data_IF_307483776360
#
_entry.id   IF_307483776360
#
_cell.length_a   1.000
_cell.length_b   1.000
_cell.length_c   1.000
_cell.angle_alpha   90.00
_cell.angle_beta   90.00
_cell.angle_gamma   90.00
#
_symmetry.space_group_name_H-M   'P 1'
#
loop_
_entity.id
_entity.type
_entity.pdbx_description
1 polymer ?
#
# COMPACT_ATOMS: atom_id res chain seq x y z
N UNK A 1 -2.34 7.94 11.93
CA UNK A 1 -2.04 7.19 10.63
C UNK A 1 -2.81 5.32 11.27
N UNK A 2 -2.76 4.82 10.12
CA UNK A 2 -3.30 3.28 10.54
C UNK A 2 -2.16 2.53 11.36
N UNK A 3 -3.15 1.89 12.44
CA UNK A 3 -2.50 0.93 13.37
C UNK A 3 -2.18 -0.62 12.94
N UNK A 4 -2.83 -0.95 11.68
CA UNK A 4 -2.59 -2.32 11.93
C UNK A 4 -0.85 -2.71 10.93
N UNK A 5 -0.54 -3.73 11.03
CA UNK A 5 1.13 -3.93 11.37
C UNK A 5 0.98 -3.47 9.47
N UNK A 6 0.49 -4.35 8.23
CA UNK A 6 0.35 -3.45 6.95
C UNK A 6 0.46 -2.44 6.67
N UNK A 7 -0.60 -1.60 6.94
CA UNK A 7 -0.99 -0.36 6.51
C UNK A 7 0.18 0.30 7.41
N UNK A 8 0.20 0.24 8.68
CA UNK A 8 1.63 0.67 9.57
C UNK A 8 2.57 1.20 8.71
N UNK A 9 3.64 -0.43 8.48
CA UNK A 9 4.63 -0.25 7.44
C UNK A 9 4.40 0.93 6.02
N UNK A 10 3.64 0.73 5.58
CA UNK A 10 3.14 1.24 4.47
C UNK A 10 3.12 3.02 4.54
N UNK A 11 2.06 2.86 5.08
CA UNK A 11 2.18 4.84 6.04
C UNK A 11 3.82 5.37 6.38
N UNK A 12 4.59 4.81 7.05
CA UNK A 12 5.47 4.94 7.73
C UNK A 12 6.34 5.58 6.04
N UNK A 13 6.26 4.45 5.38
CA UNK A 13 6.97 4.41 3.79
C UNK A 13 6.28 6.10 3.06
N UNK A 14 5.60 5.88 3.19
CA UNK A 14 4.80 7.41 2.64
C UNK A 14 5.21 8.58 3.26
N UNK A 15 5.14 8.65 4.29
CA UNK A 15 5.32 9.83 5.28
C UNK A 15 7.37 10.16 5.15
N UNK A 16 7.85 8.88 4.96
CA UNK A 16 9.38 9.11 4.37
C UNK A 16 9.21 9.13 3.62
N UNK A 17 9.48 8.80 2.36
CA UNK A 17 9.12 9.66 0.99
C UNK A 17 8.75 11.32 0.98
N UNK A 18 7.67 11.38 1.17
CA UNK A 18 7.39 13.04 1.69
C UNK A 18 8.47 13.57 2.62
N UNK A 19 9.74 13.23 3.05
CA UNK A 19 10.43 14.09 4.14
C UNK A 19 9.93 14.32 5.24
N UNK A 20 8.58 13.69 5.53
CA UNK A 20 8.26 13.97 7.25
C UNK A 20 9.21 13.19 7.99
N UNK A 21 9.56 12.04 7.90
CA UNK A 21 10.00 11.29 9.50
C UNK A 21 11.33 10.69 8.46
N UNK A 22 11.91 10.84 9.13
CA UNK A 22 12.99 9.61 8.98
C UNK A 22 12.95 8.38 9.81
N UNK A 23 13.40 7.02 9.12
CA UNK A 23 13.18 5.66 9.68
C UNK A 23 15.19 4.93 9.99
N UNK A 24 14.74 4.36 10.71
CA UNK A 24 16.37 4.38 11.49
C UNK A 24 16.65 2.79 10.30
N UNK A 25 15.78 1.84 10.37
CA UNK A 25 15.88 0.62 9.60
C UNK A 25 16.17 0.90 7.73
N UNK A 26 15.67 2.55 7.60
CA UNK A 26 15.93 3.17 6.13
C UNK A 26 14.06 2.67 5.36
N UNK A 27 13.59 1.73 5.80
CA UNK A 27 12.29 1.34 5.69
C UNK A 27 12.21 0.02 5.56
N UNK A 28 10.99 -0.64 5.99
CA UNK A 28 10.80 -1.82 5.18
C UNK A 28 9.25 -2.26 5.32
N UNK A 29 9.17 -3.11 4.92
CA UNK A 29 7.91 -4.12 5.49
C UNK A 29 7.45 -4.09 6.94
N UNK A 30 8.34 -3.88 7.51
CA UNK A 30 8.39 -4.71 9.45
C UNK A 30 8.38 -3.23 10.10
N UNK A 31 8.40 -2.06 9.42
CA UNK A 31 8.89 -0.99 10.30
C UNK A 31 7.43 -0.24 10.85
N UNK A 32 7.68 -0.22 12.08
CA UNK A 32 6.65 0.50 13.23
C UNK A 32 6.89 1.52 13.90
N UNK A 33 6.30 2.00 14.83
CA UNK A 33 6.82 3.30 15.61
C UNK A 33 7.77 3.72 15.95
N UNK A 34 8.49 2.37 16.38
CA UNK A 34 9.86 2.80 17.14
C UNK A 34 10.86 2.63 16.50
N UNK A 35 10.57 2.46 14.68
CA UNK A 35 12.01 2.98 13.88
C UNK A 35 11.74 4.42 13.39
N UNK A 36 10.75 5.11 14.29
CA UNK A 36 10.99 6.69 13.61
C UNK A 36 12.05 6.91 14.24
N UNK A 37 12.90 7.67 14.13
CA UNK A 37 13.83 8.82 14.59
C UNK A 37 13.28 10.25 14.45
N UNK A 38 12.92 10.72 15.86
CA UNK A 38 12.18 11.49 16.43
C UNK A 38 12.66 12.79 16.26
N UNK A 39 14.29 12.67 16.67
CA UNK A 39 15.12 13.58 16.42
C UNK A 39 15.34 14.41 14.98
N UNK A 40 15.74 13.36 13.74
CA UNK A 40 15.59 13.58 12.34
C UNK A 40 14.47 14.18 11.82
N UNK A 41 12.99 13.90 12.46
CA UNK A 41 11.85 13.92 11.88
C UNK A 41 11.12 14.83 12.50
N UNK A 42 10.22 15.37 11.16
CA UNK A 42 9.74 17.30 11.26
C UNK A 42 8.31 16.80 11.63
N UNK A 43 7.87 15.35 12.08
CA UNK A 43 6.52 15.60 12.68
C UNK A 43 6.86 14.39 13.55
N UNK A 44 5.37 14.30 14.77
CA UNK A 44 5.68 13.65 15.07
C UNK A 44 4.09 12.42 14.80
N UNK A 45 4.41 11.13 15.03
CA UNK A 45 3.12 10.44 14.52
C UNK A 45 2.85 9.85 15.33
N UNK A 46 1.02 9.38 15.28
CA UNK A 46 0.40 8.76 16.55
C UNK A 46 -0.42 7.46 15.21
N UNK A 47 -0.82 6.03 15.41
CA UNK A 47 -1.08 5.15 14.58
C UNK A 47 -2.48 5.05 15.40
N UNK A 48 -3.74 4.82 15.02
CA UNK A 48 -5.16 4.75 15.33
C UNK A 48 -5.64 3.67 14.61
N UNK A 49 -6.51 3.32 14.99
CA UNK A 49 -7.95 2.35 14.03
C UNK A 49 -8.15 2.85 12.91
N UNK A 50 -8.14 2.67 11.37
CA UNK A 50 -7.86 2.86 10.19
C UNK A 50 -9.64 4.02 10.07
N UNK A 51 -10.93 2.75 11.17
CA UNK A 51 -11.83 3.23 10.39
C UNK A 51 -11.99 4.96 11.41
N UNK A 52 -11.31 5.65 12.48
CA UNK A 52 -11.31 6.65 13.12
C UNK A 52 -10.63 7.24 12.64
N UNK A 53 -9.65 7.08 11.72
CA UNK A 53 -8.92 8.16 10.59
C UNK A 53 -9.48 8.90 10.22
N UNK A 54 -10.56 9.24 9.53
CA UNK A 54 -11.35 10.12 8.91
C UNK A 54 -12.10 11.15 10.03
N UNK A 55 -12.66 10.98 11.27
CA UNK A 55 -13.00 11.67 12.23
C UNK A 55 -12.10 12.05 12.75
N UNK A 56 -10.71 12.29 12.89
CA UNK A 56 -9.67 12.71 13.44
C UNK A 56 -9.07 13.89 12.40
N UNK A 57 -9.31 13.48 11.66
CA UNK A 57 -8.10 14.51 10.70
C UNK A 57 -8.45 16.23 11.20
N UNK A 58 -9.35 16.53 11.79
CA UNK A 58 -9.86 17.83 12.16
C UNK A 58 -8.81 18.36 13.14
N UNK A 59 -8.19 17.23 14.19
CA UNK A 59 -7.69 17.11 15.16
C UNK A 59 -6.08 17.33 15.36
N UNK A 60 -6.05 16.62 13.77
CA UNK A 60 -4.85 16.39 13.31
C UNK A 60 -4.32 17.45 12.13
N UNK A 61 -2.58 17.50 11.97
CA UNK A 61 -2.13 18.53 10.99
C UNK A 61 -2.56 18.01 9.40
N UNK A 62 -2.08 16.38 9.31
CA UNK A 62 -2.67 15.67 8.23
C UNK A 62 -3.07 14.14 8.90
N UNK A 63 -3.67 13.07 8.12
CA UNK A 63 -3.93 12.12 8.24
C UNK A 63 -3.66 11.47 7.18
N UNK A 64 -3.21 10.06 7.11
CA UNK A 64 -3.14 8.97 6.13
C UNK A 64 -4.45 7.98 6.29
N UNK A 65 -5.00 8.05 5.02
CA UNK A 65 -6.31 7.65 5.14
C UNK A 65 -5.80 6.57 4.00
N UNK A 66 -6.52 5.23 4.06
CA UNK A 66 -6.91 3.81 3.03
C UNK A 66 -7.85 4.61 2.27
N UNK A 67 -8.03 3.74 0.73
CA UNK A 67 -9.14 4.40 -0.07
C UNK A 67 -10.72 4.53 0.13
N UNK A 68 -10.50 3.00 0.73
CA UNK A 68 -12.22 2.94 1.50
C UNK A 68 -12.66 4.14 2.00
N UNK A 69 -11.81 5.10 3.19
CA UNK A 69 -11.98 5.60 4.10
C UNK A 69 -11.99 7.26 3.27
N UNK A 70 -11.75 7.38 2.52
CA UNK A 70 -11.87 8.97 1.37
C UNK A 70 -12.80 9.52 1.21
N UNK A 71 -13.82 8.74 1.08
CA UNK A 71 -15.16 9.22 0.93
C UNK A 71 -15.71 9.48 1.85
N UNK A 72 -15.73 8.26 2.58
CA UNK A 72 -16.14 8.49 4.42
C UNK A 72 -15.74 9.71 4.80
N UNK A 73 -14.43 10.71 4.71
CA UNK A 73 -14.14 11.37 5.29
C UNK A 73 -14.49 12.49 4.72
N UNK A 74 -15.62 12.55 3.56
CA UNK A 74 -16.06 13.57 2.91
C UNK A 74 -15.27 14.48 1.89
N UNK A 75 -13.81 13.50 2.01
CA UNK A 75 -12.56 14.19 0.80
C UNK A 75 -12.50 13.10 -0.35
N UNK A 76 -12.24 14.14 -1.26
CA UNK A 76 -11.37 13.61 -2.76
C UNK A 76 -10.24 12.89 -2.53
N UNK A 77 -9.89 12.20 -3.93
CA UNK A 77 -8.20 12.08 -3.91
C UNK A 77 -7.72 12.84 -4.59
N UNK A 78 -7.82 13.81 -4.95
CA UNK A 78 -7.20 15.50 -5.84
C UNK A 78 -7.07 16.14 -3.60
N UNK A 79 -7.84 15.85 -2.93
CA UNK A 79 -7.07 16.31 -1.50
C UNK A 79 -6.05 16.37 -1.16
N UNK A 80 -5.34 14.97 -1.53
CA UNK A 80 -4.55 13.83 -0.91
C UNK A 80 -3.47 15.08 -1.72
N UNK A 81 -2.36 15.58 -0.66
CA UNK A 81 -0.54 15.98 -0.20
C UNK A 81 -0.12 15.69 -0.69
N UNK A 82 -0.11 13.83 -0.44
CA UNK A 82 0.75 12.44 -0.80
C UNK A 82 0.42 11.41 -0.96
N UNK A 83 0.94 10.34 -1.83
CA UNK A 83 0.48 9.29 -2.02
C UNK A 83 1.52 8.48 -2.20
N UNK A 84 1.37 6.74 -2.01
CA UNK A 84 2.38 6.58 -2.24
C UNK A 84 2.13 6.32 -3.95
N UNK A 85 3.29 6.04 -4.58
CA UNK A 85 4.11 5.70 -6.06
C UNK A 85 4.37 4.09 -6.01
N UNK A 86 2.92 3.68 -6.78
CA UNK A 86 2.74 2.33 -7.44
C UNK A 86 4.13 1.68 -8.02
N UNK A 87 4.99 3.02 -8.97
CA UNK A 87 6.21 2.53 -9.09
C UNK A 87 7.30 2.29 -8.85
N UNK A 88 6.99 2.94 -7.48
CA UNK A 88 8.25 2.69 -6.53
C UNK A 88 8.58 1.01 -6.44
N UNK A 89 9.66 0.76 -5.92
CA UNK A 89 10.11 -0.97 -5.84
C UNK A 89 9.88 -1.13 -4.59
N UNK A 90 9.73 -0.17 -3.55
CA UNK A 90 9.22 -0.52 -2.41
C UNK A 90 8.05 -0.80 -1.98
N UNK A 91 7.04 -0.37 -3.27
CA UNK A 91 5.35 -0.62 -3.14
C UNK A 91 4.96 -2.09 -3.93
N UNK A 92 5.80 -2.60 -4.64
CA UNK A 92 5.73 -4.43 -4.97
C UNK A 92 5.38 -4.86 -4.08
N UNK A 93 5.62 -5.27 -2.67
CA UNK A 93 5.34 -6.15 -1.67
C UNK A 93 3.46 -5.28 -1.26
N UNK A 94 2.89 -4.43 -1.67
CA UNK A 94 2.18 -4.19 -1.32
C UNK A 94 0.69 -4.14 -2.55
N UNK A 95 1.36 -4.88 -3.76
CA UNK A 95 0.72 -4.79 -5.13
C UNK A 95 -0.32 -5.91 -5.11
N UNK A 96 -1.34 -5.53 -5.46
CA UNK A 96 -2.78 -6.69 -5.08
C UNK A 96 -2.52 -7.62 -6.66
N UNK A 97 -2.62 -9.25 -5.99
CA UNK A 97 -2.62 -10.15 -6.95
C UNK A 97 -3.44 -11.50 -7.40
N UNK A 98 -3.51 -11.71 -8.07
CA UNK A 98 -4.07 -13.14 -8.13
C UNK A 98 -3.12 -14.34 -7.87
N UNK A 99 -3.59 -14.97 -6.80
CA UNK A 99 -3.16 -15.94 -6.44
C UNK A 99 -3.72 -17.43 -6.56
N UNK A 100 -2.89 -18.32 -7.13
CA UNK A 100 -3.83 -19.75 -7.17
C UNK A 100 -2.93 -20.50 -6.12
N UNK A 101 -2.89 -22.00 -6.20
CA UNK A 101 -2.08 -22.75 -5.39
C UNK A 101 -1.30 -23.45 -6.30
N UNK A 102 -0.14 -23.50 -5.69
CA UNK A 102 1.34 -23.82 -7.04
C UNK A 102 0.75 -25.37 -8.07
N UNK A 103 -0.10 -26.07 -7.62
CA UNK A 103 -0.36 -27.17 -8.36
C UNK A 103 -1.57 -26.55 -9.81
N UNK A 104 -2.02 -25.28 -9.44
CA UNK A 104 -2.97 -24.19 -10.13
C UNK A 104 -2.55 -23.26 -10.84
N UNK A 105 -1.22 -23.61 -11.04
CA UNK A 105 -0.22 -22.44 -11.43
C UNK A 105 -0.60 -22.14 -13.57
N UNK A 106 -0.67 -23.48 -13.95
CA UNK A 106 -0.73 -23.38 -15.17
C UNK A 106 -2.24 -23.56 -16.01
N UNK A 107 -3.53 -23.14 -14.50
CA UNK A 107 -4.92 -23.65 -14.75
C UNK A 107 -4.93 -23.03 -15.80
N UNK A 108 -5.52 -23.09 -17.11
CA UNK A 108 -6.24 -22.14 -18.21
C UNK A 108 -7.25 -21.29 -17.91
N UNK A 109 -8.54 -21.84 -17.21
CA UNK A 109 -8.70 -21.04 -16.98
C UNK A 109 -8.71 -19.86 -15.75
N UNK A 110 -7.59 -19.41 -15.07
CA UNK A 110 -7.34 -19.03 -14.30
C UNK A 110 -6.54 -17.75 -14.58
N UNK A 111 -5.34 -18.82 -15.86
CA UNK A 111 -4.98 -17.44 -16.57
C UNK A 111 -5.93 -16.77 -17.98
N UNK A 112 -7.06 -17.16 -18.14
CA UNK A 112 -7.57 -16.77 -18.75
C UNK A 112 -7.91 -15.67 -18.13
N UNK A 113 -9.04 -15.80 -16.73
CA UNK A 113 -9.78 -15.03 -15.89
C UNK A 113 -8.65 -13.53 -15.53
N UNK A 114 -7.41 -14.03 -15.93
CA UNK A 114 -6.54 -12.63 -15.18
C UNK A 114 -6.00 -12.08 -16.71
N UNK A 115 -5.96 -12.95 -17.45
CA UNK A 115 -5.95 -11.92 -19.09
C UNK A 115 -7.12 -11.18 -19.19
N UNK A 116 -7.98 -11.10 -18.52
CA UNK A 116 -9.70 -10.80 -19.11
C UNK A 116 -9.45 -10.01 -18.23
N UNK A 117 -9.63 -9.40 -16.96
CA UNK A 117 -9.11 -8.69 -15.74
C UNK A 117 -8.38 -7.39 -16.49
N UNK A 118 -7.02 -8.00 -17.25
CA UNK A 118 -5.97 -6.84 -17.75
C UNK A 118 -6.40 -6.30 -18.38
N UNK A 119 -7.38 -6.79 -19.52
CA UNK A 119 -7.12 -6.35 -20.95
C UNK A 119 -8.46 -5.66 -21.24
N UNK A 120 -9.94 -6.34 -20.48
CA UNK A 120 -11.37 -6.12 -21.13
C UNK A 120 -11.53 -4.18 -20.19
N UNK A 121 -11.79 -3.62 -21.31
CA UNK A 121 -12.32 -2.26 -20.90
C UNK A 121 -13.14 -2.34 -19.84
N UNK A 122 -14.22 -3.02 -19.94
CA UNK A 122 -15.56 -2.63 -19.01
C UNK A 122 -14.56 -3.29 -17.79
N UNK A 123 -13.72 -4.33 -17.79
CA UNK A 123 -13.54 -4.46 -15.98
C UNK A 123 -12.13 -2.99 -15.63
N UNK A 124 -11.66 -2.58 -17.00
CA UNK A 124 -10.85 -1.68 -16.52
C UNK A 124 -11.56 -0.51 -15.85
N UNK A 125 -12.41 -0.07 -16.84
CA UNK A 125 -13.41 0.85 -16.19
C UNK A 125 -14.12 0.62 -14.78
N UNK A 126 -14.71 -0.39 -14.69
CA UNK A 126 -15.32 -0.78 -12.79
C UNK A 126 -13.96 -1.00 -11.81
N UNK A 127 -12.51 -1.34 -12.65
CA UNK A 127 -11.98 -1.10 -11.32
C UNK A 127 -11.71 0.39 -11.05
N UNK A 128 -11.42 0.94 -11.91
CA UNK A 128 -11.00 2.91 -12.33
C UNK A 128 -12.48 3.53 -11.14
N UNK A 129 -13.79 2.86 -11.52
CA UNK A 129 -15.07 3.70 -10.78
C UNK A 129 -14.95 3.04 -9.22
N UNK A 130 -14.26 1.91 -9.33
CA UNK A 130 -14.82 1.27 -8.11
C UNK A 130 -13.14 2.19 -6.68
N UNK A 131 -12.49 2.19 -7.33
CA UNK A 131 -11.36 3.16 -7.10
C UNK A 131 -11.24 4.96 -7.00
N UNK A 132 -12.26 5.20 -7.09
CA UNK A 132 -12.08 6.64 -7.19
C UNK A 132 -11.44 7.03 -8.37
N UNK A 133 -11.18 6.49 -9.36
CA UNK A 133 -10.12 6.83 -10.39
C UNK A 133 -8.69 6.58 -9.63
N UNK A 134 -8.29 6.26 -8.72
CA UNK A 134 -6.50 5.83 -8.18
C UNK A 134 -6.08 4.52 -8.18
N UNK A 135 -7.07 3.65 -8.69
CA UNK A 135 -6.45 2.52 -9.39
C UNK A 135 -5.23 2.19 -10.24
N UNK A 136 -3.89 2.07 -10.31
CA UNK A 136 -3.59 1.60 -11.41
C UNK A 136 -3.50 0.00 -11.55
N UNK A 137 -3.97 0.18 -12.91
CA UNK A 137 -3.46 -1.52 -13.48
C UNK A 137 -1.87 -1.72 -13.72
N UNK A 138 -1.35 -2.54 -12.56
CA UNK A 138 -0.28 -2.91 -13.02
C UNK A 138 -0.12 -4.39 -13.94
N UNK A 139 1.20 -4.03 -15.03
CA UNK A 139 1.63 -5.56 -15.60
C UNK A 139 2.71 -5.87 -15.26
N UNK A 140 2.55 -6.32 -13.80
CA UNK A 140 3.94 -6.56 -13.31
C UNK A 140 4.54 -8.27 -13.54
N UNK A 141 5.58 -8.70 -13.87
CA UNK A 141 5.60 -9.88 -14.11
C UNK A 141 5.90 -10.72 -13.20
N UNK A 142 5.67 -12.12 -13.80
CA UNK A 142 5.44 -12.92 -12.44
C UNK A 142 6.88 -12.92 -11.62
N UNK A 143 7.92 -13.28 -12.85
CA UNK A 143 9.01 -13.10 -12.35
C UNK A 143 9.50 -11.98 -11.45
N UNK A 144 9.29 -10.68 -10.92
CA UNK A 144 9.32 -9.89 -10.16
C UNK A 144 8.25 -10.33 -9.33
N UNK A 145 7.26 -10.36 -9.28
CA UNK A 145 6.00 -10.69 -8.16
C UNK A 145 6.92 -11.96 -6.92
N UNK A 146 7.66 -12.99 -7.70
CA UNK A 146 8.11 -14.15 -7.74
C UNK A 146 9.10 -13.89 -6.78
N UNK A 147 10.39 -12.92 -7.43
CA UNK A 147 11.53 -12.34 -5.90
C UNK A 147 11.08 -11.52 -5.62
N UNK A 148 10.18 -10.75 -5.20
CA UNK A 148 9.62 -9.45 -4.33
C UNK A 148 8.86 -10.60 -3.31
N UNK A 149 8.40 -11.66 -3.36
CA UNK A 149 7.75 -12.65 -2.57
C UNK A 149 8.91 -13.64 -1.74
N UNK A 150 9.86 -13.70 -2.42
CA UNK A 150 11.08 -14.53 -1.60
C UNK A 150 11.81 -13.27 -0.92
N UNK A 151 12.15 -11.94 -1.51
CA UNK A 151 13.03 -11.57 -0.59
C UNK A 151 11.63 -11.22 0.70
N UNK A 152 10.62 -10.85 0.77
CA UNK A 152 9.95 -10.74 1.81
C UNK A 152 9.85 -12.01 2.70
N UNK A 153 10.23 -12.83 2.31
CA UNK A 153 10.31 -14.20 2.94
C UNK A 153 11.43 -14.61 3.93
N UNK A 154 12.88 -14.11 3.21
CA UNK A 154 14.05 -14.02 3.82
C UNK A 154 13.79 -12.76 4.74
N UNK A 155 13.19 -11.83 4.44
CA UNK A 155 13.15 -10.68 5.85
C UNK A 155 12.21 -11.24 6.92
N UNK A 156 11.14 -11.66 6.76
CA UNK A 156 10.75 -12.68 7.39
C UNK A 156 11.60 -13.36 8.47
N UNK A 157 11.83 -14.17 7.95
CA UNK A 157 12.66 -15.58 8.15
C UNK A 157 14.13 -14.70 9.52
N UNK A 158 14.46 -13.79 9.01
CA UNK A 158 15.68 -12.35 9.50
C UNK A 158 15.62 -12.28 10.58
N UNK A 159 14.05 -11.33 11.07
CA UNK A 159 13.29 -10.62 11.91
C UNK A 159 12.08 -11.47 12.80
N UNK A 160 12.19 -13.04 12.38
CA UNK A 160 11.07 -13.43 13.01
C UNK A 160 11.74 -14.12 13.93
#
# INVERSE_FOLDING_TARGET
MPDDASNQARALLVLQSAGLIELTSGGTIFSDLADIDESASKVKVVALEAAILPTSLPDVAASILNNDFVEAAGLTFADAIAQDDPSDPNALPYVNIFAARADDADNETYLKLVEIFQTNEDVQAGLLASSGDTAVALQTPVADLVSSLKKVQEDVAANG
#
